data_IF_570607590193
#
_entry.id   IF_570607590193
#
_cell.length_a   1.000
_cell.length_b   1.000
_cell.length_c   1.000
_cell.angle_alpha   90.00
_cell.angle_beta   90.00
_cell.angle_gamma   90.00
#
_symmetry.space_group_name_H-M   'P 1'
#
loop_
_entity.id
_entity.type
_entity.pdbx_description
1 polymer ?
#
# COMPACT_ATOMS: atom_id res chain seq x y z
N UNK A 1 0.02 -13.74 11.71
CA UNK A 1 0.87 -14.72 11.22
C UNK A 1 0.38 -14.94 9.86
N UNK A 2 1.11 -14.38 8.59
CA UNK A 2 1.22 -14.65 7.21
C UNK A 2 1.28 -16.04 6.69
N UNK A 3 0.42 -16.50 5.49
CA UNK A 3 -0.15 -17.56 5.48
C UNK A 3 1.76 -17.95 4.88
N UNK A 4 2.26 -18.98 4.28
CA UNK A 4 3.48 -19.92 4.39
C UNK A 4 3.03 -19.69 2.34
N UNK A 5 4.25 -19.45 1.93
CA UNK A 5 4.03 -19.00 0.34
C UNK A 5 3.68 -20.11 -0.63
N UNK A 6 4.34 -20.92 -0.03
CA UNK A 6 3.79 -22.26 -0.69
C UNK A 6 2.72 -22.58 -0.54
N UNK A 7 1.57 -22.46 0.48
CA UNK A 7 0.15 -22.57 0.96
C UNK A 7 -0.83 -21.44 -0.33
N UNK A 8 0.08 -20.29 -0.46
CA UNK A 8 -0.54 -18.96 -1.45
C UNK A 8 -0.37 -19.75 -2.67
N UNK A 9 0.68 -20.42 -3.05
CA UNK A 9 0.42 -21.16 -4.63
C UNK A 9 -0.37 -22.27 -4.45
N UNK A 10 -0.92 -23.03 -3.54
CA UNK A 10 -1.48 -23.51 -3.51
C UNK A 10 -3.23 -23.59 -3.82
N UNK A 11 -3.67 -22.30 -2.98
CA UNK A 11 -4.48 -21.85 -2.92
C UNK A 11 -4.92 -20.79 -4.54
N UNK A 12 -3.92 -20.39 -5.60
CA UNK A 12 -4.16 -20.25 -6.89
C UNK A 12 -4.13 -21.25 -7.72
N UNK A 13 -3.48 -22.39 -7.64
CA UNK A 13 -3.42 -23.54 -8.06
C UNK A 13 -5.11 -23.88 -8.51
N UNK A 14 -5.45 -24.41 -6.91
CA UNK A 14 -6.69 -24.88 -7.10
C UNK A 14 -8.11 -24.07 -7.53
N UNK A 15 -7.64 -22.84 -7.48
CA UNK A 15 -8.69 -21.50 -7.31
C UNK A 15 -8.61 -20.91 -8.97
N UNK A 16 -7.65 -21.21 -9.82
CA UNK A 16 -7.51 -20.92 -11.18
C UNK A 16 -6.99 -21.61 -12.08
N UNK A 17 -6.62 -22.63 -11.91
CA UNK A 17 -5.71 -23.91 -12.78
C UNK A 17 -7.18 -24.44 -13.71
N UNK A 18 -7.17 -24.01 -15.54
CA UNK A 18 -7.79 -24.21 -16.69
C UNK A 18 -8.31 -25.56 -16.49
N UNK A 19 -6.92 -26.34 -16.24
CA UNK A 19 -7.73 -28.07 -16.47
C UNK A 19 -7.85 -29.08 -15.40
N UNK A 20 -8.81 -28.62 -14.59
CA UNK A 20 -8.97 -28.76 -13.36
C UNK A 20 -8.39 -29.86 -12.30
N UNK A 21 -8.56 -29.49 -11.07
CA UNK A 21 -10.25 -28.93 -10.27
C UNK A 21 -10.06 -27.48 -9.71
N UNK A 22 -10.90 -27.02 -10.59
CA UNK A 22 -11.80 -25.64 -9.84
C UNK A 22 -12.36 -25.41 -8.80
N UNK A 23 -11.29 -25.62 -7.61
CA UNK A 23 -12.48 -25.64 -6.04
C UNK A 23 -13.00 -24.62 -5.66
N UNK A 24 -14.26 -24.54 -5.53
CA UNK A 24 -14.93 -23.47 -4.78
C UNK A 24 -14.09 -23.01 -2.85
N UNK A 25 -14.78 -21.35 -2.99
CA UNK A 25 -13.78 -20.66 -1.48
C UNK A 25 -13.50 -21.75 -0.95
N UNK A 26 -14.61 -21.97 -0.22
CA UNK A 26 -14.85 -23.41 0.94
C UNK A 26 -14.29 -24.47 1.26
N UNK A 27 -14.38 -25.06 -0.08
CA UNK A 27 -13.42 -26.46 -0.61
C UNK A 27 -11.71 -26.37 -0.37
N UNK A 28 -11.18 -25.28 -1.01
CA UNK A 28 -9.98 -24.35 -0.97
C UNK A 28 -9.60 -24.29 0.78
N UNK A 29 -10.31 -23.48 1.08
CA UNK A 29 -10.18 -23.66 2.71
C UNK A 29 -9.92 -24.60 3.87
N UNK A 30 -11.17 -25.67 3.24
CA UNK A 30 -11.01 -27.02 4.40
C UNK A 30 -9.88 -27.36 3.59
N UNK A 31 -9.26 -27.82 2.23
CA UNK A 31 -8.14 -28.50 1.81
C UNK A 31 -6.67 -27.60 2.75
N UNK A 32 -6.82 -26.82 2.69
CA UNK A 32 -5.27 -26.00 2.35
C UNK A 32 -5.81 -25.78 4.52
N UNK A 33 -6.55 -26.22 5.51
CA UNK A 33 -6.56 -25.17 6.69
C UNK A 33 -6.35 -24.34 6.74
N UNK A 34 -7.10 -23.10 6.28
CA UNK A 34 -6.91 -22.13 6.50
C UNK A 34 -8.63 -21.31 6.08
N UNK A 35 -8.96 -20.12 6.70
CA UNK A 35 -9.98 -19.00 6.58
C UNK A 35 -10.35 -18.90 4.92
N UNK A 36 -11.64 -18.68 5.02
CA UNK A 36 -11.98 -18.62 3.60
C UNK A 36 -12.07 -17.43 3.16
N UNK A 37 -11.74 -16.29 4.23
CA UNK A 37 -11.04 -14.50 3.75
C UNK A 37 -9.57 -14.63 3.49
N UNK A 38 -8.93 -15.74 4.04
CA UNK A 38 -7.86 -15.92 3.41
C UNK A 38 -7.31 -16.61 1.50
N UNK A 39 -8.36 -16.94 1.62
CA UNK A 39 -8.50 -17.42 0.33
C UNK A 39 -8.86 -16.81 -0.68
N UNK A 40 -10.06 -15.94 -0.17
CA UNK A 40 -10.55 -14.89 -0.84
C UNK A 40 -9.28 -13.73 -1.54
N UNK A 41 -8.37 -13.48 -0.66
CA UNK A 41 -7.75 -12.56 -0.18
C UNK A 41 -6.83 -12.79 -1.55
N UNK A 42 -6.12 -13.82 -1.34
CA UNK A 42 -5.08 -14.29 -2.30
C UNK A 42 -5.54 -14.18 -3.80
N UNK A 43 -6.80 -14.96 -4.13
CA UNK A 43 -7.08 -14.74 -4.92
C UNK A 43 -7.81 -13.76 -5.85
N UNK A 44 -7.80 -12.60 -4.82
CA UNK A 44 -8.54 -11.36 -5.48
C UNK A 44 -6.98 -10.31 -5.34
N UNK A 45 -5.73 -10.52 -5.00
CA UNK A 45 -4.04 -10.05 -5.20
C UNK A 45 -3.47 -10.88 -6.31
N UNK A 46 -3.85 -12.21 -6.69
CA UNK A 46 -3.48 -12.54 -7.74
C UNK A 46 -4.77 -11.99 -9.17
N UNK A 47 -5.61 -11.34 -9.00
CA UNK A 47 -6.29 -10.99 -10.08
C UNK A 47 -5.46 -9.86 -10.30
N UNK A 48 -5.05 -8.56 -9.51
CA UNK A 48 -4.68 -7.61 -9.59
C UNK A 48 -3.04 -7.41 -9.84
N UNK A 49 -2.23 -8.50 -9.20
CA UNK A 49 -0.77 -8.14 -9.05
C UNK A 49 -0.49 -9.23 -9.96
N UNK A 50 -0.48 -10.65 -9.91
CA UNK A 50 0.34 -11.18 -10.00
C UNK A 50 1.28 -11.81 -9.06
N UNK A 51 1.60 -10.69 -8.29
CA UNK A 51 2.03 -11.11 -7.02
C UNK A 51 1.81 -12.13 -6.06
N UNK A 52 2.48 -13.22 -5.21
CA UNK A 52 1.87 -13.66 -3.85
C UNK A 52 2.91 -13.93 -2.71
N UNK A 53 4.13 -12.82 -3.17
CA UNK A 53 4.73 -12.33 -1.69
C UNK A 53 4.17 -11.29 -0.80
N UNK A 54 4.42 -11.19 0.59
CA UNK A 54 4.37 -9.94 1.44
C UNK A 54 4.93 -8.94 0.97
N UNK A 55 4.29 -7.91 0.22
CA UNK A 55 4.69 -7.03 0.25
C UNK A 55 5.76 -6.58 1.33
N UNK A 56 7.14 -5.63 1.69
CA UNK A 56 7.19 -5.19 2.70
C UNK A 56 6.90 -3.94 2.72
N UNK A 57 5.86 -4.05 4.34
CA UNK A 57 5.44 -2.81 4.56
C UNK A 57 6.22 -1.66 5.08
N UNK A 58 6.61 -0.81 4.02
CA UNK A 58 7.32 0.34 4.69
C UNK A 58 5.84 1.07 5.62
N UNK A 59 7.02 0.97 7.06
CA UNK A 59 6.73 2.23 7.96
C UNK A 59 5.93 3.62 7.48
N UNK A 60 5.34 4.14 8.05
CA UNK A 60 5.28 5.73 8.20
C UNK A 60 6.31 6.53 7.91
N UNK A 61 6.99 7.67 6.95
CA UNK A 61 8.18 7.64 6.57
C UNK A 61 8.33 9.23 7.78
N UNK A 62 9.85 8.33 8.22
CA UNK A 62 10.33 9.34 9.55
C UNK A 62 10.81 11.08 8.85
N UNK A 63 11.30 10.71 7.58
CA UNK A 63 11.99 11.56 7.12
C UNK A 63 10.99 12.53 6.17
N UNK A 64 11.46 13.33 5.88
CA UNK A 64 10.96 14.21 4.65
C UNK A 64 11.03 13.82 3.18
N UNK A 65 10.28 13.65 2.27
CA UNK A 65 10.84 13.43 0.78
C UNK A 65 11.47 14.73 0.39
N UNK A 66 12.78 14.59 -0.32
CA UNK A 66 13.17 15.60 -1.39
C UNK A 66 12.27 16.55 -1.55
N UNK A 67 10.85 16.14 -1.98
CA UNK A 67 9.97 17.66 -2.76
C UNK A 67 9.23 18.17 -1.77
N UNK A 68 9.22 17.98 -0.46
CA UNK A 68 8.98 18.17 0.89
C UNK A 68 9.35 19.42 1.65
N UNK A 69 11.16 18.65 1.68
CA UNK A 69 12.16 19.68 2.10
C UNK A 69 12.50 20.79 0.86
N UNK A 70 12.29 20.94 -0.07
CA UNK A 70 12.04 22.02 -1.17
C UNK A 70 11.45 23.08 -0.99
N UNK A 71 10.12 22.30 -0.55
CA UNK A 71 8.87 23.12 -0.52
C UNK A 71 9.46 23.71 0.92
N UNK A 72 9.60 23.39 2.18
CA UNK A 72 9.81 24.06 3.31
C UNK A 72 11.21 24.76 3.21
N UNK A 73 12.02 24.60 1.77
CA UNK A 73 13.29 25.22 1.87
C UNK A 73 12.64 26.91 1.29
N UNK A 74 11.96 26.15 -0.05
CA UNK A 74 11.59 27.70 -0.49
C UNK A 74 10.98 28.69 0.28
N UNK A 75 9.49 27.67 0.87
CA UNK A 75 9.07 28.67 1.84
C UNK A 75 9.67 29.24 2.86
N UNK A 76 10.69 28.93 3.12
CA UNK A 76 11.64 29.83 4.52
C UNK A 76 12.36 31.07 3.38
N UNK A 77 13.18 30.74 2.40
CA UNK A 77 13.38 31.78 1.47
C UNK A 77 12.40 33.13 1.19
N UNK A 78 11.17 32.78 1.46
CA UNK A 78 10.01 33.94 1.18
C UNK A 78 10.20 34.58 2.32
N UNK A 79 10.27 34.19 3.23
CA UNK A 79 10.51 35.31 4.65
C UNK A 79 11.59 35.85 5.54
N UNK A 80 11.82 36.86 5.37
CA UNK A 80 12.79 38.04 6.29
C UNK A 80 13.54 36.95 7.40
N UNK A 81 12.41 36.25 8.60
CA UNK A 81 12.51 35.70 9.98
C UNK A 81 12.02 34.39 9.69
N UNK A 82 12.54 33.08 9.43
CA UNK A 82 12.03 32.29 8.85
C UNK A 82 12.14 31.43 10.50
N UNK A 83 10.33 31.07 10.87
CA UNK A 83 10.17 30.36 11.80
C UNK A 83 9.75 29.33 11.62
N UNK A 84 9.50 28.45 12.31
CA UNK A 84 8.95 26.65 11.60
C UNK A 84 7.50 27.05 11.55
N UNK A 85 6.61 28.16 12.96
CA UNK A 85 5.94 28.48 12.62
C UNK A 85 4.72 29.32 11.17
N UNK A 86 5.88 30.35 11.02
CA UNK A 86 5.95 30.72 9.93
C UNK A 86 6.03 29.92 8.70
N UNK A 87 6.98 29.37 8.62
CA UNK A 87 6.91 28.61 7.24
C UNK A 87 6.01 27.14 7.18
N UNK A 88 5.30 26.99 8.34
CA UNK A 88 3.87 26.26 8.24
C UNK A 88 2.48 26.96 7.76
N UNK A 89 2.37 28.21 8.34
CA UNK A 89 1.55 29.16 7.64
C UNK A 89 1.89 29.53 6.10
N UNK A 90 2.95 29.43 5.73
CA UNK A 90 2.88 29.78 4.13
C UNK A 90 3.15 28.91 3.24
N UNK A 91 3.36 27.21 4.11
CA UNK A 91 3.22 26.42 3.51
C UNK A 91 1.50 26.15 3.49
N UNK A 92 0.83 26.63 4.14
CA UNK A 92 -0.48 26.27 4.42
C UNK A 92 -1.71 27.28 3.36
N UNK A 93 -0.89 28.45 3.68
CA UNK A 93 -1.78 29.50 3.22
C UNK A 93 -1.48 29.91 2.24
N UNK A 94 -0.01 30.02 1.01
CA UNK A 94 0.44 30.69 0.01
C UNK A 94 -0.46 30.21 -1.18
N UNK A 95 -1.19 29.04 -1.24
CA UNK A 95 -2.08 28.70 -2.15
C UNK A 95 -3.04 29.41 -2.14
N UNK A 96 -3.44 30.13 -1.78
CA UNK A 96 -4.80 30.37 -1.25
C UNK A 96 -4.68 31.95 -2.08
N UNK A 97 -3.87 32.26 -2.91
CA UNK A 97 -3.69 33.99 -3.04
C UNK A 97 -4.19 34.58 -4.84
N UNK A 98 -4.14 32.99 -5.45
CA UNK A 98 -4.24 33.11 -6.92
C UNK A 98 -5.82 32.79 -7.54
N UNK A 99 -6.59 32.42 -6.80
CA UNK A 99 -7.74 31.81 -7.08
C UNK A 99 -9.00 33.68 -6.74
N UNK A 100 -8.58 34.97 -7.24
CA UNK A 100 -9.62 35.84 -6.87
C UNK A 100 -9.31 36.56 -8.52
#
# INVERSE_FOLDING_TARGET
>A
MSLPLRKRYEIIFLGKNRHEPHFGIKKIAKILNCSTSTVKRWLSRWKTDKYLDDHIREGRPRVTSEAQDNSIVNAALLIDEPTSQKVQHQLQNGNKIFDQ
#
